data_IF_558728987732
#
_entry.id   IF_558728987732
#
_cell.length_a   1.000
_cell.length_b   1.000
_cell.length_c   1.000
_cell.angle_alpha   90.00
_cell.angle_beta   90.00
_cell.angle_gamma   90.00
#
_symmetry.space_group_name_H-M   'P 1'
#
loop_
_entity.id
_entity.type
_entity.pdbx_description
1 polymer ?
#
# COMPACT_ATOMS: atom_id res chain seq x y z
N UNK A 1 -7.79 3.61 3.20
CA UNK A 1 -6.45 2.41 3.48
C UNK A 1 -4.98 3.15 3.01
N UNK A 2 -4.88 3.92 2.20
CA UNK A 2 -3.38 4.29 1.77
C UNK A 2 -3.13 5.07 3.15
N UNK A 3 -3.82 5.79 3.86
CA UNK A 3 -3.46 6.46 4.82
C UNK A 3 -2.69 6.03 5.94
N UNK A 4 -3.53 4.43 5.90
CA UNK A 4 -2.96 3.64 7.28
C UNK A 4 -1.82 2.97 7.08
N UNK A 5 -1.56 2.44 5.36
CA UNK A 5 -0.23 1.82 5.23
C UNK A 5 0.95 2.70 5.54
N UNK A 6 1.05 3.58 4.90
CA UNK A 6 1.57 4.86 5.98
C UNK A 6 1.95 5.40 6.84
N UNK A 7 0.93 5.26 7.81
CA UNK A 7 1.19 5.72 9.02
C UNK A 7 1.78 4.63 10.14
N UNK A 8 1.10 3.53 9.95
CA UNK A 8 0.66 2.57 10.74
C UNK A 8 1.76 1.45 10.53
N UNK A 9 1.85 1.11 8.97
CA UNK A 9 2.53 -0.13 8.84
C UNK A 9 3.74 0.43 8.06
N UNK A 10 3.83 1.81 7.68
CA UNK A 10 5.52 2.37 6.98
C UNK A 10 5.57 1.66 6.32
N UNK A 11 4.90 1.79 4.67
CA UNK A 11 4.83 1.59 3.47
C UNK A 11 4.01 2.60 2.53
N UNK A 12 4.62 3.19 1.79
CA UNK A 12 4.16 4.52 1.33
C UNK A 12 3.37 3.38 0.02
N UNK A 13 2.23 3.84 -0.64
CA UNK A 13 1.51 3.61 -1.90
C UNK A 13 0.42 4.71 -2.16
N UNK A 14 0.50 4.59 -4.06
CA UNK A 14 -0.56 5.56 -4.25
C UNK A 14 -1.72 5.09 -4.21
N UNK A 15 -3.03 5.49 -3.65
CA UNK A 15 -4.52 5.20 -3.81
C UNK A 15 -5.11 5.00 -5.34
N UNK A 16 -5.47 4.13 -5.74
CA UNK A 16 -6.31 3.91 -6.44
C UNK A 16 -7.37 4.54 -7.15
N UNK A 17 -8.33 5.09 -6.39
CA UNK A 17 -9.02 6.76 -6.52
C UNK A 17 -8.52 7.56 -7.76
N UNK A 18 -7.16 7.86 -7.31
CA UNK A 18 -6.42 8.97 -8.10
C UNK A 18 -6.44 8.50 -9.75
N UNK A 19 -6.56 7.48 -10.00
CA UNK A 19 -6.44 6.93 -11.55
C UNK A 19 -8.40 6.77 -12.50
N UNK A 20 -8.86 7.13 -11.38
CA UNK A 20 -10.30 7.14 -12.22
C UNK A 20 -11.02 8.36 -12.02
N UNK A 21 -12.02 8.23 -13.32
CA UNK A 21 -12.93 9.64 -13.04
C UNK A 21 -13.92 9.99 -12.47
N UNK A 22 -14.55 8.43 -11.98
CA UNK A 22 -14.91 8.41 -10.45
C UNK A 22 -13.82 7.76 -9.61
N UNK A 23 -13.98 8.33 -8.33
CA UNK A 23 -12.89 7.41 -7.12
C UNK A 23 -13.29 6.29 -7.02
N UNK A 24 -14.30 6.62 -6.78
CA UNK A 24 -15.40 4.86 -6.00
C UNK A 24 -14.79 3.51 -6.90
N UNK A 25 -14.62 3.59 -7.92
CA UNK A 25 -14.11 2.87 -8.91
C UNK A 25 -13.06 1.93 -8.51
N UNK A 26 -11.83 2.78 -8.07
CA UNK A 26 -10.54 2.99 -7.46
C UNK A 26 -10.25 2.51 -5.70
N UNK A 27 -11.43 2.86 -5.21
CA UNK A 27 -11.68 3.20 -3.72
C UNK A 27 -10.62 1.63 -2.69
N UNK A 28 -10.76 0.51 -3.59
CA UNK A 28 -10.52 -0.42 -3.13
C UNK A 28 -8.88 -0.98 -3.61
N UNK A 29 -8.38 0.05 -4.46
CA UNK A 29 -7.04 -0.13 -4.89
C UNK A 29 -6.11 0.45 -4.50
N UNK A 30 -4.65 -0.19 -4.40
CA UNK A 30 -3.34 0.92 -4.31
C UNK A 30 -2.21 0.47 -5.49
N UNK A 31 -1.71 1.34 -5.86
CA UNK A 31 -0.18 1.21 -6.86
C UNK A 31 0.93 1.48 -5.61
N UNK A 32 1.57 0.18 -6.55
CA UNK A 32 2.87 -0.09 -5.72
C UNK A 32 4.17 0.30 -6.91
N UNK A 33 4.94 0.92 -6.63
CA UNK A 33 6.22 1.32 -7.50
C UNK A 33 7.32 -0.12 -6.94
N UNK A 34 7.89 -0.59 -7.65
CA UNK A 34 8.61 -1.69 -7.82
C UNK A 34 9.87 -0.99 -8.23
N UNK A 35 10.14 -0.34 -8.67
CA UNK A 35 11.49 0.51 -9.28
C UNK A 35 12.77 0.76 -7.87
N UNK A 36 13.37 0.03 -7.37
CA UNK A 36 13.55 0.27 -5.93
C UNK A 36 14.49 -0.58 -5.63
N UNK A 37 15.40 -0.82 -4.93
CA UNK A 37 16.36 -1.46 -4.42
C UNK A 37 15.90 -3.01 -3.98
N UNK A 38 16.38 -4.13 -3.61
CA UNK A 38 16.09 -5.58 -3.41
C UNK A 38 15.90 -5.53 -1.66
N UNK A 39 16.60 -4.20 -1.09
CA UNK A 39 16.53 -4.39 -0.21
C UNK A 39 15.28 -3.46 0.55
N UNK A 40 14.90 -2.89 -0.16
CA UNK A 40 13.65 -1.47 0.50
C UNK A 40 12.27 -2.81 0.13
N UNK A 41 12.25 -3.25 -1.25
CA UNK A 41 11.13 -4.44 -1.39
C UNK A 41 10.77 -5.27 -0.47
N UNK A 42 12.34 -5.83 -0.12
CA UNK A 42 12.21 -6.65 1.65
C UNK A 42 11.54 -6.29 2.68
N UNK A 43 12.19 -5.19 2.82
CA UNK A 43 12.22 -4.32 3.97
C UNK A 43 10.67 -3.83 3.95
N UNK A 44 9.77 -3.86 2.59
CA UNK A 44 7.84 -3.15 2.36
C UNK A 44 7.13 -4.81 2.60
N UNK A 45 7.73 -6.06 2.42
CA UNK A 45 6.94 -7.02 2.66
C UNK A 45 7.23 -7.69 3.41
N UNK A 46 8.03 -7.37 4.30
CA UNK A 46 7.90 -8.02 5.96
C UNK A 46 6.79 -6.73 6.45
N UNK A 47 6.87 -5.57 6.50
CA UNK A 47 5.94 -4.41 6.85
C UNK A 47 4.69 -4.91 6.73
N UNK A 48 4.62 -5.40 5.55
CA UNK A 48 3.16 -6.07 5.18
C UNK A 48 2.71 -7.17 5.68
N UNK A 49 3.71 -7.94 6.26
CA UNK A 49 2.99 -9.14 7.10
C UNK A 49 1.86 -8.53 8.26
N UNK A 50 2.53 -7.40 9.14
CA UNK A 50 1.41 -6.94 10.21
C UNK A 50 -0.15 -6.25 9.71
N UNK A 51 -0.36 -6.70 7.73
CA UNK A 51 -1.79 -6.30 8.01
C UNK A 51 -2.36 -7.97 8.33
N UNK A 52 -1.51 -8.97 8.75
CA UNK A 52 -2.25 -10.38 8.67
C UNK A 52 -3.16 -10.25 10.56
N UNK A 53 -2.24 -9.36 10.90
CA UNK A 53 -2.38 -9.56 12.79
C UNK A 53 -3.67 -8.64 12.86
N UNK A 54 -3.96 -8.09 12.33
CA UNK A 54 -4.74 -6.68 12.25
C UNK A 54 -6.19 -6.85 11.47
N UNK A 55 -6.19 -8.46 10.81
CA UNK A 55 -7.11 -8.40 9.87
C UNK A 55 -7.73 -9.92 9.81
N UNK A 56 -6.71 -10.57 10.41
CA UNK A 56 -7.23 -12.43 11.17
C UNK A 56 -8.30 -12.45 11.81
#
# INVERSE_FOLDING_TARGET
>A
FAHYLVREIGVAVVPGSSFYENPEKGRQQVRFCFCKTEATLDAAAERLLRLRERWA
#
